data_IF_169178574141
#
_entry.id   IF_169178574141
#
_cell.length_a   1.000
_cell.length_b   1.000
_cell.length_c   1.000
_cell.angle_alpha   90.00
_cell.angle_beta   90.00
_cell.angle_gamma   90.00
#
_symmetry.space_group_name_H-M   'P 1'
#
loop_
_entity.id
_entity.type
_entity.pdbx_description
1 polymer ?
#
# COMPACT_ATOMS: atom_id res chain seq x y z
N UNK A 1 -27.34 -1.52 30.01
CA UNK A 1 -27.46 -0.70 29.19
C UNK A 1 -26.31 -0.86 27.63
N UNK A 2 -25.06 -1.26 28.45
CA UNK A 2 -23.65 -1.97 27.82
C UNK A 2 -23.60 -3.25 26.87
N UNK A 3 -24.53 -4.13 27.60
CA UNK A 3 -24.54 -5.19 27.06
C UNK A 3 -25.09 -5.26 25.67
N UNK A 4 -26.30 -4.65 25.53
CA UNK A 4 -26.52 -4.50 24.11
C UNK A 4 -26.04 -3.50 23.20
N UNK A 5 -25.43 -2.96 23.47
CA UNK A 5 -24.19 -2.12 22.24
C UNK A 5 -23.04 -3.28 21.90
N UNK A 6 -22.71 -3.78 22.73
CA UNK A 6 -21.35 -4.68 22.49
C UNK A 6 -22.13 -5.92 21.74
N UNK A 7 -23.26 -6.24 21.99
CA UNK A 7 -23.67 -7.39 21.09
C UNK A 7 -24.21 -6.70 19.43
N UNK A 8 -24.58 -5.88 19.73
CA UNK A 8 -24.68 -4.87 18.17
C UNK A 8 -23.62 -4.52 17.49
N UNK A 9 -22.58 -4.17 18.19
CA UNK A 9 -21.19 -3.98 17.65
C UNK A 9 -20.81 -5.20 16.98
N UNK A 10 -20.90 -6.15 17.88
CA UNK A 10 -20.44 -7.68 17.22
C UNK A 10 -21.00 -8.09 16.09
N UNK A 11 -22.61 -7.49 15.88
CA UNK A 11 -23.05 -8.12 14.21
C UNK A 11 -23.21 -7.46 13.17
N UNK A 12 -22.16 -6.34 13.80
CA UNK A 12 -21.94 -5.22 12.08
C UNK A 12 -20.34 -5.07 12.30
N UNK A 13 -19.51 -5.65 12.91
CA UNK A 13 -18.01 -5.96 12.96
C UNK A 13 -17.48 -6.83 11.87
N UNK A 14 -18.42 -7.60 11.21
CA UNK A 14 -18.34 -8.51 10.51
C UNK A 14 -18.23 -8.46 8.83
N UNK A 15 -18.58 -6.55 8.92
CA UNK A 15 -19.07 -6.02 7.44
C UNK A 15 -17.12 -4.95 8.01
N UNK A 16 -17.33 -4.10 9.09
CA UNK A 16 -16.66 -3.22 9.02
C UNK A 16 -14.93 -3.60 8.89
N UNK A 17 -14.72 -4.48 9.34
CA UNK A 17 -13.38 -4.93 9.64
C UNK A 17 -12.56 -5.32 8.34
N UNK A 18 -13.37 -6.35 7.33
CA UNK A 18 -12.88 -6.50 5.84
C UNK A 18 -12.87 -5.16 4.80
N UNK A 19 -13.46 -4.25 5.54
CA UNK A 19 -13.63 -3.04 5.14
C UNK A 19 -12.43 -2.21 5.34
N UNK A 20 -12.55 -2.41 7.05
CA UNK A 20 -11.44 -1.21 7.32
C UNK A 20 -9.87 -2.03 7.14
N UNK A 21 -9.94 -2.70 6.61
CA UNK A 21 -8.70 -3.51 6.68
C UNK A 21 -7.95 -3.50 4.68
N UNK A 22 -9.11 -3.45 4.37
CA UNK A 22 -9.32 -3.14 2.41
C UNK A 22 -9.27 -2.15 2.71
N UNK A 23 -9.68 -1.37 3.19
CA UNK A 23 -9.22 0.86 3.13
C UNK A 23 -7.57 0.40 3.74
N UNK A 24 -7.44 0.47 4.76
CA UNK A 24 -6.44 0.73 5.40
C UNK A 24 -5.06 0.28 4.32
N UNK A 25 -5.13 -1.04 3.43
CA UNK A 25 -4.21 -1.45 2.72
C UNK A 25 -4.43 -0.78 1.80
N UNK A 26 -5.71 -0.44 1.02
CA UNK A 26 -5.71 0.19 -0.16
C UNK A 26 -5.01 1.98 -0.25
N UNK A 27 -5.51 2.64 0.87
CA UNK A 27 -5.20 3.96 1.26
C UNK A 27 -3.11 3.53 1.68
N UNK A 28 -2.83 2.48 1.91
CA UNK A 28 -1.18 2.62 1.80
C UNK A 28 -0.56 2.22 0.76
N UNK A 29 -1.52 1.38 -0.41
CA UNK A 29 -1.19 1.17 -1.84
C UNK A 29 -1.13 2.60 -2.18
N UNK A 30 -2.15 3.14 -2.32
CA UNK A 30 -1.95 4.33 -2.97
C UNK A 30 -0.88 5.58 -2.37
N UNK A 31 -1.01 5.87 -1.15
CA UNK A 31 0.91 6.26 -0.58
C UNK A 31 1.68 6.21 -1.69
N UNK A 32 1.94 4.88 -1.33
CA UNK A 32 3.27 3.50 -1.97
C UNK A 32 3.38 4.10 -3.62
N UNK A 33 2.10 4.01 -4.19
CA UNK A 33 1.96 4.33 -5.46
C UNK A 33 2.46 5.46 -6.32
N UNK A 34 2.34 6.67 -5.45
CA UNK A 34 2.32 7.92 -5.91
C UNK A 34 3.88 7.89 -5.45
N UNK A 35 4.85 7.96 -4.94
CA UNK A 35 5.97 7.55 -4.96
C UNK A 35 6.56 6.97 -5.82
N UNK A 36 6.24 5.94 -6.30
CA UNK A 36 6.43 5.24 -7.66
C UNK A 36 6.02 6.16 -9.18
N UNK A 37 5.00 6.91 -8.64
CA UNK A 37 4.75 7.60 -10.05
C UNK A 37 5.70 9.02 -10.12
N UNK A 38 6.28 9.62 -8.44
CA UNK A 38 7.27 10.24 -9.16
C UNK A 38 8.73 10.05 -9.77
N UNK A 39 8.92 8.69 -8.87
CA UNK A 39 10.25 7.78 -9.28
C UNK A 39 10.20 7.85 -10.70
N UNK A 40 9.36 7.45 -11.82
CA UNK A 40 8.93 6.80 -13.10
C UNK A 40 9.37 8.67 -13.69
N UNK A 41 8.56 9.83 -13.52
CA UNK A 41 8.71 11.14 -13.72
C UNK A 41 10.10 11.42 -13.53
N UNK A 42 11.07 10.77 -12.41
CA UNK A 42 12.07 11.54 -12.45
C UNK A 42 12.67 10.80 -13.59
N UNK A 43 13.16 9.65 -13.87
CA UNK A 43 13.50 8.57 -14.75
C UNK A 43 13.11 9.14 -16.14
N UNK A 44 11.88 9.45 -16.69
CA UNK A 44 11.72 10.20 -17.33
C UNK A 44 12.26 11.27 -17.55
N UNK A 45 12.23 12.08 -16.99
CA UNK A 45 12.79 13.09 -17.07
C UNK A 45 14.87 13.93 -17.03
N UNK A 46 15.12 12.40 -16.33
CA UNK A 46 16.20 11.81 -16.37
C UNK A 46 17.05 11.93 -17.84
N UNK A 47 16.53 11.02 -18.43
CA UNK A 47 16.51 10.40 -20.00
C UNK A 47 16.30 11.33 -20.75
N UNK A 48 15.58 12.01 -20.68
CA UNK A 48 15.28 13.24 -21.64
C UNK A 48 16.37 14.55 -21.74
N UNK A 49 16.54 14.64 -20.55
CA UNK A 49 17.86 15.39 -20.60
C UNK A 49 19.16 14.65 -20.82
N UNK A 50 19.38 13.61 -20.37
CA UNK A 50 20.36 13.15 -21.28
C UNK A 50 20.17 13.00 -22.84
N UNK A 51 19.34 12.92 -23.22
CA UNK A 51 18.85 13.36 -24.82
C UNK A 51 19.34 14.22 -25.20
N UNK A 52 18.43 15.88 -24.83
CA UNK A 52 18.71 17.13 -24.92
C UNK A 52 20.36 17.22 -25.20
N UNK A 53 21.34 17.10 -23.69
CA UNK A 53 22.26 16.88 -23.41
C UNK A 53 23.52 16.37 -24.37
N UNK A 54 22.79 15.45 -25.40
CA UNK A 54 23.52 14.80 -26.46
C UNK A 54 23.06 15.17 -27.54
N UNK A 55 21.99 15.40 -28.21
CA UNK A 55 21.42 16.17 -29.30
C UNK A 55 21.76 17.54 -29.58
N UNK A 56 21.54 18.29 -28.07
CA UNK A 56 21.70 19.67 -28.40
C UNK A 56 22.95 19.88 -29.05
N UNK A 57 24.11 18.71 -29.01
CA UNK A 57 25.51 19.66 -29.44
C UNK A 57 25.74 19.35 -31.07
N UNK A 58 24.29 18.82 -31.62
CA UNK A 58 24.66 18.49 -33.51
C UNK A 58 23.20 19.54 -33.69
N UNK A 59 23.80 20.00 -34.89
CA UNK A 59 22.69 21.05 -35.20
C UNK A 59 21.43 20.69 -36.44
N UNK A 60 21.32 19.48 -36.83
CA UNK A 60 20.35 18.68 -37.33
C UNK A 60 19.55 18.02 -36.55
N UNK A 61 19.47 17.75 -35.05
CA UNK A 61 18.57 17.42 -34.33
C UNK A 61 18.17 18.34 -33.15
N UNK A 62 18.40 19.41 -33.14
CA UNK A 62 17.71 20.49 -32.34
C UNK A 62 16.46 20.34 -32.38
N UNK A 63 15.23 19.90 -33.58
CA UNK A 63 13.57 19.77 -33.63
C UNK A 63 13.40 19.01 -32.97
N UNK A 64 14.36 17.35 -33.21
CA UNK A 64 13.64 16.42 -32.40
C UNK A 64 13.53 16.84 -30.78
N UNK A 65 14.67 17.82 -29.97
CA UNK A 65 14.53 17.62 -28.58
C UNK A 65 13.08 18.08 -28.37
N UNK A 66 12.79 17.65 -27.39
CA UNK A 66 11.00 17.77 -26.75
C UNK A 66 10.09 17.49 -27.27
N UNK A 67 10.51 16.36 -27.87
CA UNK A 67 8.67 15.66 -28.63
C UNK A 67 7.95 14.88 -27.75
N UNK A 68 8.36 14.69 -26.30
CA UNK A 68 7.28 14.18 -25.63
C UNK A 68 6.98 15.34 -24.68
N UNK A 69 5.96 16.19 -24.24
CA UNK A 69 5.78 17.62 -23.67
C UNK A 69 5.56 16.91 -22.18
N UNK A 70 5.59 18.06 -21.11
CA UNK A 70 5.74 17.55 -19.97
C UNK A 70 4.42 17.26 -19.23
N UNK A 71 3.50 17.31 -19.62
CA UNK A 71 1.87 17.08 -19.90
C UNK A 71 1.72 15.26 -20.11
N UNK A 72 2.69 15.08 -21.01
CA UNK A 72 2.13 13.57 -21.68
C UNK A 72 3.04 12.78 -20.59
N UNK A 73 4.35 13.14 -20.20
CA UNK A 73 5.29 13.04 -19.09
C UNK A 73 4.96 12.25 -17.60
N UNK A 74 4.27 13.17 -17.64
CA UNK A 74 3.27 13.53 -16.26
C UNK A 74 2.12 12.03 -16.23
N UNK A 75 1.32 12.49 -17.77
CA UNK A 75 -0.27 11.25 -17.78
C UNK A 75 0.57 9.99 -17.81
N UNK A 76 1.54 9.71 -18.77
CA UNK A 76 2.11 8.22 -18.33
C UNK A 76 2.63 8.08 -17.08
N UNK A 77 3.66 8.28 -16.28
CA UNK A 77 3.96 8.32 -14.76
C UNK A 77 2.40 8.00 -13.83
N UNK A 78 1.55 8.66 -14.24
CA UNK A 78 -0.09 8.81 -13.17
C UNK A 78 -0.29 7.37 -13.71
N UNK A 79 -0.72 6.91 -15.22
CA UNK A 79 -0.87 6.20 -16.00
C UNK A 79 -0.10 4.42 -15.19
N UNK A 80 0.76 4.92 -15.44
CA UNK A 80 2.23 3.62 -14.78
C UNK A 80 1.29 3.52 -13.31
N UNK A 81 1.68 4.66 -12.49
CA UNK A 81 1.23 4.20 -10.99
C UNK A 81 -0.23 3.57 -10.51
N UNK A 82 -0.90 4.30 -11.38
CA UNK A 82 -2.56 3.91 -11.11
C UNK A 82 -2.62 2.33 -11.77
N UNK A 83 -1.76 1.74 -12.67
CA UNK A 83 -1.89 0.36 -13.11
C UNK A 83 -1.04 -0.71 -12.03
N UNK A 84 0.09 0.27 -11.10
CA UNK A 84 0.69 -0.22 -10.21
C UNK A 84 0.04 -0.94 -9.17
N UNK A 85 -0.82 0.60 -8.79
CA UNK A 85 -1.93 0.48 -7.48
C UNK A 85 -3.04 -0.67 -7.96
N UNK A 86 -3.81 -0.40 -8.39
CA UNK A 86 -4.79 -1.27 -8.93
C UNK A 86 -4.44 -3.16 -8.98
N UNK A 87 -3.19 -3.44 -9.48
CA UNK A 87 -2.32 -4.73 -9.18
C UNK A 87 -1.73 -4.73 -8.44
N UNK A 88 -1.08 -3.97 -6.95
CA UNK A 88 -1.47 -3.89 -5.54
C UNK A 88 -2.23 -4.14 -5.08
N UNK A 89 -3.94 -3.69 -5.48
CA UNK A 89 -4.60 -4.08 -4.65
C UNK A 89 -5.28 -5.03 -4.81
N UNK A 90 -5.48 -5.78 -6.41
CA UNK A 90 -5.73 -6.68 -6.26
C UNK A 90 -5.44 -8.02 -5.48
N UNK A 91 -3.60 -8.08 -5.58
CA UNK A 91 -3.02 -8.94 -4.83
C UNK A 91 -3.09 -8.49 -3.06
N UNK A 92 -3.08 -7.25 -2.82
CA UNK A 92 -3.34 -7.07 -1.38
C UNK A 92 -4.56 -6.92 -0.61
N UNK A 93 -5.36 -5.75 -1.27
CA UNK A 93 -6.99 -5.01 -0.48
C UNK A 93 -7.99 -6.17 -0.85
N UNK A 94 -8.28 -6.85 -2.48
CA UNK A 94 -8.95 -7.56 -2.76
C UNK A 94 -9.44 -8.74 -2.09
N UNK A 95 -8.53 -9.66 -1.54
CA UNK A 95 -8.42 -10.59 -1.06
C UNK A 95 -8.91 -10.83 0.61
N UNK A 96 -8.67 -9.33 1.50
CA UNK A 96 -8.96 -8.78 2.74
C UNK A 96 -10.81 -8.96 2.83
N UNK A 97 -11.51 -8.53 1.67
CA UNK A 97 -12.94 -8.16 1.24
C UNK A 97 -13.74 -10.14 1.80
N UNK A 98 -12.55 -10.98 1.82
CA UNK A 98 -12.91 -12.00 2.17
C UNK A 98 -12.76 -13.17 3.79
N UNK A 99 -12.49 -11.87 4.43
CA UNK A 99 -11.83 -11.96 5.80
C UNK A 99 -12.59 -13.02 6.81
N UNK A 100 -12.84 -14.30 7.21
CA UNK A 100 -13.59 -14.36 8.32
C UNK A 100 -13.09 -14.36 9.56
N UNK A 101 -13.68 -13.53 9.73
CA UNK A 101 -13.93 -13.25 11.67
C UNK A 101 -13.33 -14.18 12.95
N UNK A 102 -11.92 -14.38 13.34
CA UNK A 102 -11.65 -15.23 14.11
C UNK A 102 -11.34 -14.44 15.62
N UNK A 103 -11.01 -15.31 16.61
CA UNK A 103 -10.30 -15.17 17.79
C UNK A 103 -8.87 -14.48 17.64
N UNK A 104 -8.24 -13.72 17.92
CA UNK A 104 -6.91 -13.33 17.70
C UNK A 104 -5.83 -14.44 17.89
N UNK A 105 -6.28 -14.71 19.14
CA UNK A 105 -5.37 -16.39 19.82
C UNK A 105 -4.76 -17.09 18.40
N UNK A 106 -6.08 -17.64 17.70
CA UNK A 106 -6.73 -18.77 16.61
C UNK A 106 -5.38 -18.26 15.67
N UNK A 107 -5.63 -17.02 15.22
CA UNK A 107 -4.89 -16.13 13.93
C UNK A 107 -3.42 -16.06 14.36
N UNK A 108 -3.63 -16.18 15.37
CA UNK A 108 -1.21 -16.29 15.58
C UNK A 108 -1.22 -17.50 15.71
N UNK A 109 -1.98 -18.42 16.23
CA UNK A 109 -1.78 -19.79 16.08
C UNK A 109 -1.05 -20.42 14.66
N UNK A 110 -2.33 -19.99 13.64
CA UNK A 110 -2.21 -20.22 12.32
C UNK A 110 -1.16 -19.17 11.63
N UNK A 111 -0.32 -18.29 12.07
CA UNK A 111 0.24 -17.44 11.30
C UNK A 111 1.39 -18.05 11.57
N UNK A 112 1.82 -18.56 13.27
CA UNK A 112 2.78 -19.39 13.17
C UNK A 112 3.34 -20.31 12.54
N UNK A 113 2.12 -21.34 12.41
CA UNK A 113 2.67 -22.48 11.31
C UNK A 113 2.69 -22.27 10.37
N UNK A 114 2.19 -21.06 9.31
CA UNK A 114 2.72 -21.04 8.32
C UNK A 114 3.91 -20.39 8.25
N UNK A 115 3.95 -19.54 9.06
CA UNK A 115 5.61 -18.82 8.89
C UNK A 115 6.76 -20.36 8.98
N UNK A 116 6.66 -20.89 9.82
CA UNK A 116 7.83 -22.01 10.40
C UNK A 116 7.38 -23.17 8.46
N UNK A 117 6.99 -22.81 7.84
CA UNK A 117 6.74 -23.78 6.64
C UNK A 117 7.56 -23.50 5.85
N UNK A 118 8.58 -22.28 5.92
CA UNK A 118 9.55 -21.26 5.36
C UNK A 118 9.92 -21.70 3.66
N UNK A 119 8.53 -21.14 3.29
CA UNK A 119 8.96 -20.48 1.34
C UNK A 119 9.26 -18.98 1.34
N UNK A 120 10.51 -18.51 1.04
CA UNK A 120 10.96 -16.98 0.95
C UNK A 120 10.06 -16.24 -0.36
N UNK A 121 9.30 -16.59 -1.21
CA UNK A 121 8.97 -16.08 -1.96
C UNK A 121 7.24 -16.10 -1.42
N UNK A 122 6.66 -17.00 0.11
CA UNK A 122 5.25 -16.55 0.21
C UNK A 122 5.56 -15.45 1.47
N UNK A 123 6.49 -14.95 1.39
CA UNK A 123 6.62 -13.83 2.92
C UNK A 123 6.56 -12.64 2.03
N UNK A 124 6.95 -12.34 0.59
CA UNK A 124 6.67 -11.38 -0.01
C UNK A 124 5.35 -10.10 0.54
N UNK A 125 4.41 -11.19 0.31
CA UNK A 125 3.02 -10.32 0.12
C UNK A 125 2.78 -9.92 1.38
N UNK A 126 3.05 -10.91 2.57
CA UNK A 126 2.43 -10.26 3.88
C UNK A 126 3.51 -8.95 4.57
N UNK A 127 4.82 -9.25 3.88
CA UNK A 127 5.63 -8.28 4.09
C UNK A 127 5.68 -6.83 3.58
N UNK A 128 5.05 -7.00 2.24
CA UNK A 128 4.01 -5.69 1.62
C UNK A 128 2.99 -5.74 2.40
N UNK A 129 2.04 -6.24 3.02
CA UNK A 129 1.15 -5.73 3.42
C UNK A 129 1.29 -5.30 4.95
N UNK A 130 2.14 -5.60 5.78
CA UNK A 130 2.78 -4.79 6.50
C UNK A 130 3.04 -3.65 6.48
N UNK A 131 3.98 -3.17 5.72
CA UNK A 131 4.46 -1.90 5.07
C UNK A 131 3.59 -1.37 4.42
N UNK A 132 2.53 -1.60 3.67
CA UNK A 132 1.71 -1.07 3.32
C UNK A 132 0.59 -0.13 4.32
N UNK A 133 0.76 -1.25 4.96
CA UNK A 133 -0.66 -0.84 6.06
C UNK A 133 0.16 0.95 6.95
N UNK A 134 1.07 -0.16 7.54
CA UNK A 134 2.60 1.05 8.34
C UNK A 134 2.06 2.56 7.12
N UNK A 135 2.25 2.33 6.06
CA UNK A 135 2.04 3.62 5.10
C UNK A 135 0.52 4.16 5.53
N UNK A 136 -0.62 3.36 4.77
CA UNK A 136 -2.18 3.53 5.19
C UNK A 136 -2.51 4.39 6.73
N UNK A 137 -1.41 3.48 7.26
CA UNK A 137 -2.20 4.13 8.89
C UNK A 137 -1.32 5.52 9.47
N UNK A 138 -0.21 5.95 8.84
CA UNK A 138 0.73 7.07 8.67
C UNK A 138 -0.10 8.18 7.86
N UNK A 139 -0.68 7.63 6.86
CA UNK A 139 -1.25 9.03 5.84
C UNK A 139 -3.10 8.99 6.47
N UNK A 140 -3.45 8.26 7.17
CA UNK A 140 -4.60 8.45 7.45
C UNK A 140 -4.14 9.41 8.90
N UNK A 141 -3.19 8.96 9.76
CA UNK A 141 -2.95 10.06 11.10
C UNK A 141 -2.77 11.50 10.36
N UNK A 142 -1.52 11.48 9.70
CA UNK A 142 -1.44 13.01 8.62
C UNK A 142 -2.80 13.79 8.40
N UNK A 143 -3.38 12.94 7.60
CA UNK A 143 -4.94 13.26 7.18
C UNK A 143 -5.51 14.22 8.53
N UNK A 144 -6.01 12.89 9.23
CA UNK A 144 -6.56 13.45 10.36
C UNK A 144 -6.23 14.85 11.46
N UNK A 145 -4.48 14.59 11.79
CA UNK A 145 -4.08 15.91 12.01
C UNK A 145 -3.60 16.82 11.35
N UNK A 146 -4.20 17.33 9.64
CA UNK A 146 -4.32 18.37 8.87
C UNK A 146 -5.77 18.63 8.90
N UNK A 147 -6.65 18.03 9.61
CA UNK A 147 -8.35 18.10 9.37
C UNK A 147 -8.28 18.94 10.76
N UNK A 148 -7.63 18.69 11.52
CA UNK A 148 -7.64 19.91 12.83
C UNK A 148 -6.72 20.68 13.55
N UNK A 149 -6.38 21.54 12.14
CA UNK A 149 -4.81 22.67 12.32
C UNK A 149 -5.44 23.57 13.38
N UNK A 150 -6.55 24.27 13.98
CA UNK A 150 -6.99 24.53 14.70
C UNK A 150 -6.68 24.44 16.39
N UNK A 151 -6.60 22.61 16.28
CA UNK A 151 -6.12 22.36 17.59
C UNK A 151 -5.11 21.71 17.54
N UNK A 152 -3.73 22.09 17.26
CA UNK A 152 -2.47 20.94 17.62
C UNK A 152 -2.56 19.81 18.26
N UNK A 153 -2.74 19.95 19.50
CA UNK A 153 -2.93 19.02 20.34
C UNK A 153 -3.83 18.42 20.53
N UNK A 154 -4.86 18.45 19.86
CA UNK A 154 -6.56 17.77 19.90
C UNK A 154 -6.01 16.84 18.40
N UNK A 155 -5.30 17.56 17.52
CA UNK A 155 -5.16 17.04 16.06
C UNK A 155 -4.07 15.89 16.28
N UNK A 156 -2.92 16.22 17.32
CA UNK A 156 -1.96 15.61 17.36
C UNK A 156 -2.03 14.13 18.12
N UNK A 157 -2.72 14.34 19.60
CA UNK A 157 -3.48 13.04 20.22
C UNK A 157 -4.31 12.17 19.39
N UNK A 158 -5.49 12.76 17.99
CA UNK A 158 -6.46 11.63 17.33
C UNK A 158 -5.46 11.32 16.26
N UNK A 159 -4.90 12.01 15.95
CA UNK A 159 -3.54 11.39 14.86
C UNK A 159 -2.77 10.32 15.21
N UNK A 160 -2.05 10.20 16.51
CA UNK A 160 -1.55 9.41 17.35
C UNK A 160 -2.45 8.19 17.85
N UNK A 161 -3.15 8.41 18.09
CA UNK A 161 -4.84 7.21 18.15
C UNK A 161 -5.29 6.53 17.10
N UNK A 162 -5.36 7.31 16.02
CA UNK A 162 -5.66 6.68 14.47
C UNK A 162 -4.60 5.57 14.64
N UNK A 163 -3.25 6.00 14.78
CA UNK A 163 -1.80 5.95 13.80
C UNK A 163 -1.64 4.50 14.67
N UNK A 164 -2.23 4.29 16.24
CA UNK A 164 -1.89 3.30 17.05
C UNK A 164 -2.97 2.64 16.74
N UNK A 165 -3.97 2.90 16.84
CA UNK A 165 -5.46 2.00 16.40
C UNK A 165 -5.67 1.15 15.38
N UNK A 166 -5.16 1.84 14.41
CA UNK A 166 -5.16 0.86 12.63
C UNK A 166 -3.61 0.31 12.69
N UNK A 167 -2.91 0.87 13.14
CA UNK A 167 -1.63 -0.72 12.92
C UNK A 167 -1.83 -1.97 14.07
N UNK A 168 -2.34 -1.45 15.37
CA UNK A 168 -2.76 -2.52 16.09
C UNK A 168 -3.55 -3.33 15.83
N UNK A 169 -4.84 -2.71 15.56
CA UNK A 169 -6.43 -3.74 15.46
C UNK A 169 -5.96 -4.65 14.04
N UNK A 170 -6.06 -3.62 12.72
CA UNK A 170 -5.86 -3.74 11.61
C UNK A 170 -4.70 -4.62 10.80
N UNK A 171 -3.78 -3.95 10.90
CA UNK A 171 -2.57 -4.40 10.33
C UNK A 171 -2.15 -5.94 10.21
N UNK A 172 -2.15 -5.72 11.94
CA UNK A 172 -1.47 -7.54 11.74
C UNK A 172 -2.70 -8.64 10.94
N UNK A 173 -4.14 -8.46 11.09
CA UNK A 173 -4.98 -9.17 10.68
C UNK A 173 -5.13 -9.07 9.23
N UNK A 174 -4.66 -8.04 8.40
CA UNK A 174 -4.21 -7.94 7.04
C UNK A 174 -2.97 -8.76 6.45
N UNK A 175 -1.91 -8.71 7.77
CA UNK A 175 -0.79 -9.48 7.59
C UNK A 175 -0.67 -11.21 7.74
N UNK A 176 -1.65 -11.33 8.57
CA UNK A 176 -2.03 -12.82 8.62
C UNK A 176 -2.77 -13.18 7.40
N UNK A 177 -4.07 -12.64 7.18
CA UNK A 177 -4.91 -12.62 6.11
C UNK A 177 -3.89 -13.18 4.49
N UNK A 178 -2.74 -12.17 3.94
CA UNK A 178 -1.82 -12.21 3.37
C UNK A 178 -1.18 -13.37 3.55
N UNK A 179 -0.55 -14.20 4.76
CA UNK A 179 0.20 -15.60 5.02
C UNK A 179 -0.44 -16.81 3.96
N UNK A 180 -2.05 -16.40 5.19
CA UNK A 180 -2.68 -17.58 4.27
C UNK A 180 -3.18 -17.66 2.92
N UNK A 181 -3.54 -16.74 2.78
CA UNK A 181 -3.41 -16.16 1.15
C UNK A 181 -2.11 -16.56 0.24
N UNK A 182 -1.33 -16.13 0.16
CA UNK A 182 0.35 -16.65 -0.16
C UNK A 182 0.46 -17.63 0.16
N UNK A 183 0.18 -18.59 1.06
CA UNK A 183 0.47 -20.15 1.31
C UNK A 183 -1.00 -21.05 0.42
N UNK A 184 -1.60 -20.62 0.08
CA UNK A 184 -2.34 -20.99 -1.24
C UNK A 184 -2.25 -20.51 -2.65
N UNK A 185 -1.29 -19.65 -2.61
CA UNK A 185 -1.13 -19.77 -3.98
C UNK A 185 -0.05 -20.51 -5.10
N UNK A 186 0.33 -20.42 -5.74
CA UNK A 186 1.17 -21.24 -6.94
C UNK A 186 1.95 -20.84 -7.12
N UNK A 187 3.30 -20.71 -7.55
CA UNK A 187 4.77 -20.30 -7.22
C UNK A 187 5.09 -18.61 -8.35
N UNK A 188 4.09 -18.94 -9.63
CA UNK A 188 3.99 -18.32 -10.78
C UNK A 188 3.70 -16.83 -9.99
N UNK A 189 2.83 -17.31 -9.23
CA UNK A 189 1.59 -15.66 -8.83
C UNK A 189 2.35 -15.23 -7.68
N UNK A 190 3.43 -16.06 -6.66
CA UNK A 190 4.40 -15.49 -5.88
C UNK A 190 5.78 -14.87 -7.01
N UNK A 191 6.03 -14.98 -7.97
CA UNK A 191 6.91 -14.73 -8.23
C UNK A 191 6.16 -13.06 -8.90
N UNK A 192 5.12 -12.62 -9.94
CA UNK A 192 4.45 -11.77 -9.93
C UNK A 192 4.06 -10.71 -8.57
N UNK A 193 3.65 -11.57 -7.68
CA UNK A 193 3.83 -10.68 -6.09
C UNK A 193 5.18 -10.16 -5.85
N UNK A 194 6.36 -10.28 -6.56
CA UNK A 194 7.53 -9.86 -5.83
C UNK A 194 7.84 -9.48 -6.89
N UNK A 195 7.65 -9.27 -7.85
CA UNK A 195 7.68 -8.06 -9.18
C UNK A 195 6.73 -6.66 -8.78
N UNK A 196 5.85 -7.02 -8.05
CA UNK A 196 4.57 -5.65 -8.31
C UNK A 196 4.98 -5.23 -6.51
N UNK A 197 5.19 -5.92 -5.70
CA UNK A 197 5.00 -5.74 -4.11
C UNK A 197 6.12 -5.43 -4.09
N UNK A 198 7.60 -6.02 -4.16
CA UNK A 198 8.50 -5.64 -3.77
C UNK A 198 8.88 -3.68 -3.97
N UNK A 199 8.60 -3.75 -5.25
CA UNK A 199 9.05 -2.12 -5.55
C UNK A 199 8.14 -1.24 -4.64
N UNK A 200 6.71 -1.69 -4.50
CA UNK A 200 5.80 -1.19 -3.16
C UNK A 200 5.93 -0.88 -2.36
N UNK A 201 6.73 -2.31 -1.79
CA UNK A 201 6.98 -2.28 -0.10
C UNK A 201 8.25 -1.33 -0.32
N UNK A 202 9.02 -1.13 -1.09
CA UNK A 202 10.07 -0.15 -0.97
C UNK A 202 9.49 1.20 -0.76
N UNK A 203 8.53 1.62 -1.68
CA UNK A 203 7.93 2.59 -2.16
C UNK A 203 6.84 3.59 -0.58
N UNK A 204 6.15 2.32 -0.21
CA UNK A 204 5.42 2.33 1.02
C UNK A 204 6.99 3.00 2.25
N UNK A 205 7.86 2.41 2.59
CA UNK A 205 9.21 2.30 3.25
C UNK A 205 9.13 4.53 3.06
N UNK A 206 9.13 4.86 1.63
CA UNK A 206 9.70 5.41 1.12
C UNK A 206 8.53 7.09 1.49
N UNK A 207 6.79 6.87 1.46
CA UNK A 207 6.41 7.71 1.67
C UNK A 207 5.86 7.61 3.52
N UNK A 208 6.45 6.91 4.32
CA UNK A 208 6.28 7.10 5.77
C UNK A 208 6.97 8.55 6.37
#
# INVERSE_FOLDING_TARGET
MELRVTERVSKIRWIFLPLGMCALVAVGTHAAADVVGDKVLFAVDRVDAFFDAIFSSWSVTAPLVDLVGLGERTFFARAVALAWELSADALLAIPLLGYDERAAADELTIARVLVKRRPSLRLVQPAAALLVSIAGAAAVARLLQGTLLHYPLIGGFVAATALFGLFLLLAPRAVFRSLEHASAQKTAIGLLGLAILGPLAIAAVASL
#
